data_IF_309663109555
#
_entry.id   IF_309663109555
#
_cell.length_a   1.000
_cell.length_b   1.000
_cell.length_c   1.000
_cell.angle_alpha   90.00
_cell.angle_beta   90.00
_cell.angle_gamma   90.00
#
_symmetry.space_group_name_H-M   'P 1'
#
loop_
_entity.id
_entity.type
_entity.pdbx_description
1 polymer ?
#
# COMPACT_ATOMS: atom_id res chain seq x y z
N UNK A 1 25.68 21.44 19.47
CA UNK A 1 25.78 19.59 19.38
C UNK A 1 24.82 19.08 19.41
N UNK A 2 24.92 18.85 18.14
CA UNK A 2 23.80 17.27 17.95
C UNK A 2 24.69 16.23 18.56
N UNK A 3 24.28 15.94 20.33
CA UNK A 3 25.34 14.55 20.38
C UNK A 3 24.32 13.48 19.48
N UNK A 4 25.33 13.13 19.04
CA UNK A 4 24.61 11.69 18.33
C UNK A 4 24.36 10.69 19.98
N UNK A 5 23.45 11.01 20.79
CA UNK A 5 22.80 10.51 21.22
C UNK A 5 22.67 8.75 20.97
N UNK A 6 23.17 7.79 22.07
CA UNK A 6 22.84 6.53 21.42
C UNK A 6 21.86 5.33 21.49
N UNK A 7 20.41 6.33 21.56
CA UNK A 7 19.18 6.76 20.82
C UNK A 7 18.87 7.56 20.15
N UNK A 8 19.63 8.10 19.40
CA UNK A 8 19.34 8.93 17.93
C UNK A 8 17.92 8.37 17.67
N UNK A 9 17.02 9.15 17.25
CA UNK A 9 16.22 9.04 16.32
C UNK A 9 16.46 8.99 14.67
N UNK A 10 17.11 9.67 14.36
CA UNK A 10 18.30 9.81 13.53
C UNK A 10 18.77 7.77 12.97
N UNK A 11 19.17 7.02 13.99
CA UNK A 11 19.78 6.00 14.37
C UNK A 11 18.96 4.98 13.98
N UNK A 12 17.60 5.67 14.39
CA UNK A 12 16.39 4.32 14.14
C UNK A 12 15.79 4.29 12.77
N UNK A 13 15.59 5.69 12.99
CA UNK A 13 15.20 5.58 11.23
C UNK A 13 16.18 5.46 10.10
N UNK A 14 17.49 5.61 10.19
CA UNK A 14 18.10 5.01 9.06
C UNK A 14 18.33 3.52 9.33
N UNK A 15 18.09 2.78 10.71
CA UNK A 15 17.95 1.62 10.62
C UNK A 15 16.55 0.77 9.87
N UNK A 16 15.42 1.91 9.96
CA UNK A 16 14.22 1.54 9.66
C UNK A 16 13.92 1.41 7.70
N UNK A 17 14.85 2.58 7.33
CA UNK A 17 15.12 2.65 6.37
C UNK A 17 15.59 1.52 5.27
N UNK A 18 16.46 0.80 6.12
CA UNK A 18 17.28 -0.01 5.41
C UNK A 18 16.92 -1.62 5.37
N UNK A 19 15.29 -1.91 6.36
CA UNK A 19 14.73 -3.03 5.61
C UNK A 19 13.55 -3.59 5.02
N UNK A 20 14.10 -2.60 4.12
CA UNK A 20 13.02 -2.39 2.62
C UNK A 20 11.82 -1.89 2.62
N UNK A 21 10.86 -1.88 1.77
CA UNK A 21 9.59 -1.32 1.58
C UNK A 21 8.98 -2.67 2.00
N UNK A 22 8.04 -3.08 3.06
CA UNK A 22 7.32 -4.06 2.79
C UNK A 22 6.80 -4.06 2.16
N UNK A 23 5.56 -3.05 1.63
CA UNK A 23 5.23 -3.07 0.26
C UNK A 23 5.40 -3.18 -1.11
N UNK A 24 7.04 -3.16 -0.75
CA UNK A 24 7.58 -3.94 -2.37
C UNK A 24 7.29 -5.30 -2.55
N UNK A 25 7.84 -6.10 -1.00
CA UNK A 25 7.96 -7.56 -0.96
C UNK A 25 6.40 -7.95 -1.33
N UNK A 26 5.59 -7.48 -0.60
CA UNK A 26 4.01 -8.14 -1.08
C UNK A 26 3.64 -7.96 -2.70
N UNK A 27 3.76 -6.64 -2.86
CA UNK A 27 3.66 -6.80 -4.14
C UNK A 27 4.66 -7.70 -5.39
N UNK A 28 5.56 -8.42 -4.67
CA UNK A 28 6.14 -9.07 -5.64
C UNK A 28 5.52 -10.71 -5.14
N UNK A 29 5.26 -10.63 -4.06
CA UNK A 29 5.04 -11.95 -3.31
C UNK A 29 3.49 -12.38 -3.30
N UNK A 30 2.71 -11.91 -3.45
CA UNK A 30 0.89 -11.47 -3.42
C UNK A 30 0.54 -11.64 -4.63
N UNK A 31 -0.02 -12.81 -5.21
CA UNK A 31 -1.01 -12.29 -6.56
C UNK A 31 -2.19 -12.13 -5.94
N UNK A 32 -2.35 -10.45 -6.14
CA UNK A 32 -3.68 -9.92 -5.57
C UNK A 32 -5.00 -10.26 -6.04
N UNK A 33 -4.37 -11.43 -7.75
CA UNK A 33 -5.79 -11.67 -8.43
C UNK A 33 -6.43 -12.94 -7.42
N UNK A 34 -5.97 -13.14 -6.52
CA UNK A 34 -6.30 -13.79 -5.91
C UNK A 34 -8.03 -13.80 -4.95
N UNK A 35 -7.57 -12.67 -4.52
CA UNK A 35 -8.39 -11.88 -3.70
C UNK A 35 -10.15 -11.41 -4.43
N UNK A 36 -10.17 -11.12 -5.61
CA UNK A 36 -10.91 -10.59 -6.25
C UNK A 36 -11.87 -11.10 -6.00
N UNK A 37 -12.71 -12.33 -6.06
CA UNK A 37 -14.22 -12.51 -5.25
C UNK A 37 -14.20 -11.94 -4.11
N UNK A 38 -13.61 -12.08 -2.98
CA UNK A 38 -13.88 -11.31 -1.62
C UNK A 38 -14.01 -9.62 -2.14
N UNK A 39 -12.81 -9.36 -2.87
CA UNK A 39 -13.01 -7.57 -3.13
C UNK A 39 -14.75 -7.23 -3.73
N UNK A 40 -14.99 -8.35 -4.86
CA UNK A 40 -15.74 -7.68 -5.68
C UNK A 40 -17.23 -7.88 -4.42
N UNK A 41 -17.71 -8.87 -3.62
CA UNK A 41 -18.46 -9.21 -3.02
C UNK A 41 -18.33 -8.48 -1.34
N UNK A 42 -17.18 -7.92 -1.24
CA UNK A 42 -17.34 -6.46 0.02
C UNK A 42 -17.50 -4.98 -0.57
N UNK A 43 -16.75 -5.05 -2.04
CA UNK A 43 -16.80 -3.26 -2.39
C UNK A 43 -18.30 -3.20 -2.97
N UNK A 44 -19.21 -4.23 -3.08
CA UNK A 44 -20.57 -4.15 -3.16
C UNK A 44 -20.87 -3.33 -4.36
N UNK A 45 -19.96 -3.61 -5.42
CA UNK A 45 -20.96 -2.92 -6.58
C UNK A 45 -21.80 -3.16 -7.13
N UNK A 46 -22.65 -2.14 -7.62
CA UNK A 46 -24.20 -2.34 -7.71
C UNK A 46 -24.43 -3.04 -9.20
N UNK A 47 -24.66 -3.82 -9.74
CA UNK A 47 -25.28 -4.56 -10.91
C UNK A 47 -25.35 -4.01 -12.33
N UNK A 48 -24.60 -2.43 -11.98
CA UNK A 48 -24.55 -1.46 -13.26
C UNK A 48 -25.87 -0.79 -13.87
N UNK A 49 -27.10 -1.78 -13.42
CA UNK A 49 -28.26 -1.49 -13.70
C UNK A 49 -28.95 -0.27 -14.17
N UNK A 50 -28.43 0.24 -12.96
CA UNK A 50 -28.82 2.46 -12.48
C UNK A 50 -27.96 2.84 -13.30
N UNK A 51 -27.67 2.48 -14.55
CA UNK A 51 -26.93 3.54 -15.42
C UNK A 51 -25.38 4.22 -14.67
N UNK A 52 -24.22 5.07 -15.66
CA UNK A 52 -23.57 5.63 -14.62
C UNK A 52 -21.80 5.34 -15.37
N UNK A 53 -21.06 5.94 -14.69
CA UNK A 53 -19.28 5.25 -15.10
C UNK A 53 -19.17 4.08 -14.04
N UNK A 54 -18.78 2.95 -15.19
CA UNK A 54 -18.77 2.09 -14.62
C UNK A 54 -17.12 2.18 -13.10
N UNK A 55 -17.69 1.18 -12.29
CA UNK A 55 -16.99 1.01 -11.00
C UNK A 55 -15.32 0.64 -11.31
N UNK A 56 -14.34 1.08 -11.02
CA UNK A 56 -13.07 1.11 -10.94
C UNK A 56 -12.72 -0.51 -10.74
N UNK A 57 -11.70 -1.34 -11.51
CA UNK A 57 -11.29 -2.69 -11.29
C UNK A 57 -11.11 -2.94 -9.66
N UNK A 58 -11.84 -3.74 -9.02
CA UNK A 58 -11.08 -3.72 -7.44
C UNK A 58 -9.88 -3.57 -7.18
N UNK A 59 -9.08 -5.25 -7.80
CA UNK A 59 -7.99 -5.51 -7.38
C UNK A 59 -7.33 -4.46 -7.83
N UNK A 60 -7.24 -3.48 -8.85
CA UNK A 60 -6.60 -2.25 -9.47
C UNK A 60 -6.75 -1.29 -8.30
N UNK A 61 -7.67 -1.23 -7.51
CA UNK A 61 -8.02 -0.03 -6.25
C UNK A 61 -7.36 -0.32 -5.27
N UNK A 62 -7.47 -1.47 -4.87
CA UNK A 62 -6.72 -2.44 -3.41
C UNK A 62 -5.32 -1.70 -4.02
N UNK A 63 -4.70 -2.80 -4.99
CA UNK A 63 -3.43 -2.10 -5.65
C UNK A 63 -2.77 -0.99 -5.20
N UNK A 64 -3.61 0.59 -5.91
CA UNK A 64 -3.54 1.57 -5.78
C UNK A 64 -3.18 2.43 -4.24
N UNK A 65 -4.08 2.14 -3.28
CA UNK A 65 -3.65 2.08 -1.86
C UNK A 65 -2.39 1.95 -1.48
N UNK A 66 -1.79 0.41 -2.04
CA UNK A 66 -0.28 0.61 -1.61
C UNK A 66 0.81 1.28 -2.41
N UNK A 67 0.11 1.69 -3.72
CA UNK A 67 1.58 2.48 -4.08
C UNK A 67 1.40 3.56 -3.92
N UNK A 68 0.33 4.37 -2.95
CA UNK A 68 0.47 5.47 -2.61
C UNK A 68 0.94 5.65 -1.48
N UNK A 69 0.77 4.87 -0.65
CA UNK A 69 1.13 4.88 0.86
C UNK A 69 3.24 4.46 1.14
N UNK A 70 3.51 4.60 -0.81
CA UNK A 70 5.28 4.68 -0.71
C UNK A 70 6.05 5.92 -1.13
N UNK A 71 4.97 7.15 -1.42
CA UNK A 71 5.31 8.46 -1.48
C UNK A 71 5.55 9.17 -0.22
N UNK A 72 4.73 8.38 1.15
CA UNK A 72 5.19 9.32 2.34
C UNK A 72 6.42 8.66 3.15
N UNK A 73 6.98 8.07 2.62
CA UNK A 73 8.05 7.26 3.32
C UNK A 73 9.73 7.81 2.86
N UNK A 74 9.31 7.99 1.71
CA UNK A 74 11.04 8.54 0.94
C UNK A 74 11.03 9.91 1.15
N UNK A 75 10.89 10.74 2.39
CA UNK A 75 10.93 12.00 2.70
C UNK A 75 11.41 12.47 4.28
N UNK A 76 11.68 10.96 4.82
CA UNK A 76 12.26 11.34 6.29
C UNK A 76 13.64 10.76 6.09
#
# INVERSE_FOLDING_TARGET
MDPKSLFSLSDHLDALSKEGDPLEVLQETVDFEYFRAWLVEGLGYGDGSKGGRPPFDPVMMFNADFSHLRQFRVIS
#
